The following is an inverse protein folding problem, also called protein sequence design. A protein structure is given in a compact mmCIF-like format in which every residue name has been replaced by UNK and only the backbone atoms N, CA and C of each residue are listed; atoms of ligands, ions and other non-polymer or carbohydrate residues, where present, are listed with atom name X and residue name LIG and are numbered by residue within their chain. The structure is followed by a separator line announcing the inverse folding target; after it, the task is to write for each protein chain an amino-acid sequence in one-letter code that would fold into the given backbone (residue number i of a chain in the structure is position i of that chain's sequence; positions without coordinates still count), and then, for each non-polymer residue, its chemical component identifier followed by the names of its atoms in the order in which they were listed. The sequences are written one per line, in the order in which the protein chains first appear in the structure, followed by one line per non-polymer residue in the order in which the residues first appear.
data_IF_796306065888
#
_entry.id   IF_796306065888
#
_cell.length_a   1.000
_cell.length_b   1.000
_cell.length_c   1.000
_cell.angle_alpha   90.00
_cell.angle_beta   90.00
_cell.angle_gamma   90.00
#
_symmetry.space_group_name_H-M   'P 1'
#
loop_
_entity.id
_entity.type
_entity.pdbx_description
1 polymer ?
#
# COMPACT_ATOMS: atom_id res chain seq x y z
N UNK A 1 18.29 -0.59 -40.02
CA UNK A 1 18.72 -0.47 -39.40
C UNK A 1 19.84 0.19 -38.73
N UNK A 2 20.00 0.88 -37.50
CA UNK A 2 19.89 0.31 -36.53
C UNK A 2 19.20 1.42 -35.53
N UNK A 3 18.33 1.53 -34.48
CA UNK A 3 17.85 0.85 -33.54
C UNK A 3 19.09 1.15 -32.47
N UNK A 4 18.48 2.02 -31.65
CA UNK A 4 19.26 2.62 -30.15
C UNK A 4 17.95 3.53 -29.93
N UNK A 5 17.65 4.13 -28.50
CA UNK A 5 18.33 2.69 -27.72
C UNK A 5 16.93 3.83 -25.92
N UNK A 6 16.56 2.68 -25.53
CA UNK A 6 15.95 2.93 -24.00
C UNK A 6 16.85 3.12 -23.47
N UNK A 7 16.70 4.43 -22.66
CA UNK A 7 17.01 4.81 -20.92
C UNK A 7 16.25 5.43 -20.82
N UNK A 8 14.92 4.60 -19.89
CA UNK A 8 15.71 4.45 -18.56
C UNK A 8 15.37 5.88 -18.02
N UNK A 9 13.50 5.85 -17.02
CA UNK A 9 13.90 6.59 -16.06
C UNK A 9 12.58 5.93 -14.86
N UNK A 10 13.22 5.04 -14.36
CA UNK A 10 12.27 4.22 -13.58
C UNK A 10 12.97 4.90 -12.09
N UNK A 11 11.98 6.05 -12.05
CA UNK A 11 12.42 6.76 -10.68
C UNK A 11 12.55 6.10 -9.31
N UNK A 12 13.95 6.45 -9.19
CA UNK A 12 14.14 6.32 -7.85
C UNK A 12 13.26 6.71 -6.71
N UNK A 13 12.84 6.38 -5.94
CA UNK A 13 12.27 6.82 -4.91
C UNK A 13 12.25 6.03 -3.87
N UNK A 14 12.93 5.81 -3.43
CA UNK A 14 13.33 5.00 -2.31
C UNK A 14 13.56 5.76 -1.22
N UNK A 15 12.52 6.38 -0.92
CA UNK A 15 12.56 7.34 0.55
C UNK A 15 12.61 6.34 1.92
N UNK A 16 13.78 6.15 2.69
CA UNK A 16 13.62 4.99 3.67
C UNK A 16 12.29 4.38 4.20
N UNK A 17 12.33 2.87 4.18
CA UNK A 17 11.54 2.60 4.78
C UNK A 17 10.54 2.26 6.02
N UNK A 18 10.83 3.19 6.51
CA UNK A 18 10.43 4.18 8.31
C UNK A 18 9.19 3.96 8.25
N UNK A 19 8.35 4.63 7.02
CA UNK A 19 6.87 4.47 7.07
C UNK A 19 6.18 3.07 6.63
N UNK A 20 6.94 1.67 6.10
CA UNK A 20 6.18 0.49 5.71
C UNK A 20 6.35 -0.01 7.45
N UNK A 21 7.09 0.52 8.23
CA UNK A 21 6.65 -0.67 9.62
C UNK A 21 5.68 0.31 10.61
N UNK A 22 5.49 1.23 10.08
CA UNK A 22 4.10 1.75 10.27
C UNK A 22 2.43 1.32 10.05
N UNK A 23 2.90 1.49 8.47
CA UNK A 23 1.91 1.11 7.75
C UNK A 23 1.42 -0.25 7.60
N UNK A 24 2.48 -1.51 7.66
CA UNK A 24 2.41 -2.78 8.33
C UNK A 24 1.50 -3.08 9.80
N UNK A 25 1.85 -2.20 10.57
CA UNK A 25 0.86 -2.41 11.72
C UNK A 25 -0.55 -1.74 11.79
N UNK A 26 -0.44 -0.52 10.54
CA UNK A 26 -2.42 -0.13 10.39
C UNK A 26 -2.90 -1.28 9.70
N UNK A 27 -2.55 -1.96 8.29
CA UNK A 27 -3.09 -3.27 7.87
C UNK A 27 -2.87 -4.47 8.85
N UNK A 28 -2.24 -4.64 9.53
CA UNK A 28 -2.60 -5.70 10.82
C UNK A 28 -4.02 -5.03 11.35
N UNK A 29 -4.73 -4.05 11.53
CA UNK A 29 -5.29 -3.62 12.55
C UNK A 29 -6.84 -3.47 11.32
N UNK A 30 -6.60 -3.35 10.30
CA UNK A 30 -7.74 -3.38 9.23
C UNK A 30 -8.03 -4.48 9.08
N UNK A 31 -7.16 -5.77 9.30
CA UNK A 31 -7.57 -6.82 8.86
C UNK A 31 -8.45 -7.40 10.26
N UNK A 32 -7.93 -7.32 11.71
CA UNK A 32 -8.53 -7.14 12.72
C UNK A 32 -10.26 -6.08 12.91
N UNK A 33 -9.95 -5.56 12.14
CA UNK A 33 -11.36 -4.95 11.87
C UNK A 33 -12.37 -5.70 11.13
N UNK A 34 -11.85 -5.89 10.13
CA UNK A 34 -12.36 -7.53 9.34
C UNK A 34 -12.96 -8.09 9.72
N UNK A 35 -11.77 -9.05 10.54
CA UNK A 35 -12.18 -10.08 11.70
C UNK A 35 -13.82 -10.02 12.60
N UNK A 36 -13.87 -8.69 13.41
CA UNK A 36 -14.74 -7.91 13.97
C UNK A 36 -16.29 -8.28 13.52
N UNK A 37 -16.58 -7.91 11.89
CA UNK A 37 -17.34 -7.83 10.65
C UNK A 37 -17.32 -6.27 10.92
N UNK A 38 -16.42 -5.10 11.12
CA UNK A 38 -16.46 -3.80 11.25
C UNK A 38 -15.35 -3.31 9.87
N UNK A 39 -16.16 -3.98 8.67
CA UNK A 39 -15.95 -3.63 7.03
C UNK A 39 -15.18 -2.16 6.85
N UNK A 40 -16.30 -0.86 7.59
CA UNK A 40 -15.87 0.33 7.37
C UNK A 40 -14.91 0.83 7.58
N UNK A 41 -14.56 0.40 8.77
CA UNK A 41 -13.79 0.71 10.16
C UNK A 41 -12.55 0.22 9.47
N UNK A 42 -12.21 -1.14 8.48
CA UNK A 42 -11.56 -1.29 8.43
C UNK A 42 -10.51 -0.84 6.77
N UNK A 43 -11.65 -0.40 6.02
CA UNK A 43 -11.97 0.69 4.80
C UNK A 43 -11.00 1.76 5.08
N UNK A 44 -11.84 2.60 5.85
CA UNK A 44 -11.06 3.70 6.39
C UNK A 44 -9.47 3.72 6.94
N UNK A 45 -9.46 2.78 7.79
CA UNK A 45 -7.98 2.39 7.74
C UNK A 45 -6.92 2.00 6.70
N UNK A 46 -7.66 1.37 5.87
CA UNK A 46 -6.94 1.01 4.61
C UNK A 46 -6.44 2.28 3.83
N UNK A 47 -7.66 3.18 3.33
CA UNK A 47 -7.28 4.50 3.16
C UNK A 47 -6.19 5.46 3.76
N UNK A 48 -6.37 5.10 4.80
CA UNK A 48 -5.35 6.12 5.47
C UNK A 48 -3.61 5.61 5.28
N UNK A 49 -3.31 4.07 5.42
CA UNK A 49 -2.28 3.39 4.89
C UNK A 49 -2.72 3.87 2.89
N UNK A 50 -3.07 3.65 2.11
CA UNK A 50 -2.64 4.21 0.95
C UNK A 50 -2.21 5.83 0.59
N UNK A 51 -2.96 6.16 1.57
CA UNK A 51 -1.93 8.07 1.42
C UNK A 51 -0.83 7.81 2.22
N UNK A 52 -0.58 7.50 3.36
CA UNK A 52 0.79 7.74 4.45
C UNK A 52 1.89 6.74 3.94
N UNK A 53 1.28 5.19 3.34
CA UNK A 53 2.73 4.80 3.03
C UNK A 53 3.71 4.53 2.28
N UNK A 54 4.59 4.23 2.30
CA UNK A 54 5.62 3.69 0.80
C UNK A 54 4.90 2.75 -0.23
N UNK A 55 5.27 2.38 -1.13
CA UNK A 55 4.91 1.47 -2.72
C UNK A 55 4.29 0.11 -2.58
N UNK A 56 5.25 -0.53 -1.12
CA UNK A 56 4.58 -1.52 -1.11
C UNK A 56 3.04 -1.60 0.54
N UNK A 57 3.48 -0.82 1.42
CA UNK A 57 2.29 -0.55 2.29
C UNK A 57 1.25 -0.38 1.35
N UNK A 58 1.27 0.39 0.81
CA UNK A 58 -0.02 1.00 -0.65
C UNK A 58 -0.59 -0.04 -1.16
N UNK A 59 0.26 -0.50 -1.77
CA UNK A 59 0.19 -2.06 -2.73
C UNK A 59 -0.96 -2.86 -2.14
N UNK A 60 0.05 -3.17 -0.61
CA UNK A 60 -0.67 -4.42 0.34
C UNK A 60 -2.30 -3.45 0.44
N UNK A 61 -2.45 -2.75 0.34
CA UNK A 61 -3.97 -2.24 1.43
C UNK A 61 -4.67 -1.82 0.41
N UNK A 62 -4.33 -1.56 -1.14
CA UNK A 62 -5.41 -1.55 -2.17
C UNK A 62 -5.50 -3.40 -2.68
N UNK A 63 -4.43 -3.78 -2.45
CA UNK A 63 -4.86 -5.33 -2.68
C UNK A 63 -6.43 -5.88 -1.27
N UNK A 64 -5.86 -5.39 0.10
CA UNK A 64 -6.98 -5.80 0.62
C UNK A 64 -8.18 -5.20 0.57
N UNK A 65 -8.36 -3.39 -0.12
CA UNK A 65 -9.61 -3.41 -0.11
C UNK A 65 -10.63 -3.71 -1.53
N UNK A 66 -9.57 -4.50 -2.56
CA UNK A 66 -10.29 -4.97 -3.57
C UNK A 66 -10.96 -6.50 -3.03
N UNK A 67 -10.37 -7.08 -2.08
CA UNK A 67 -10.66 -8.08 -1.54
C UNK A 67 -12.26 -8.24 -0.63
N UNK A 68 -11.95 -6.94 0.10
CA UNK A 68 -13.39 -6.59 0.75
C UNK A 68 -14.42 -6.09 -0.09
N UNK A 69 -14.59 -5.44 -1.96
CA UNK A 69 -15.44 -5.17 -1.94
C UNK A 69 -15.79 -5.89 -2.71
#
# INVERSE_FOLDING_TARGET
MAGEAGEDEAGEGEAPALDDDASATKIELARAYLDIGDVEGAKAMLEEVIAEAGPAGRAEAEKLLREIG
#
